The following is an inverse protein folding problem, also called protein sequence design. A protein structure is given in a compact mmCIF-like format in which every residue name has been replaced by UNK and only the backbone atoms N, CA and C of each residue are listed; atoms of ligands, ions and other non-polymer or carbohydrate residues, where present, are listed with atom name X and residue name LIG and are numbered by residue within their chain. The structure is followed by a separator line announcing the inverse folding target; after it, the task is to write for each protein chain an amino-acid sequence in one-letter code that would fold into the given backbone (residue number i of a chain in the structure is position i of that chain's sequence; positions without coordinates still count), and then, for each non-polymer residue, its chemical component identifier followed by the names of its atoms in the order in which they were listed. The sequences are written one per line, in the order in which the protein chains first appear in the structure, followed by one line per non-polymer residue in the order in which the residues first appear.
data_IF_106716671738
#
_entry.id   IF_106716671738
#
_cell.length_a   1.000
_cell.length_b   1.000
_cell.length_c   1.000
_cell.angle_alpha   90.00
_cell.angle_beta   90.00
_cell.angle_gamma   90.00
#
_symmetry.space_group_name_H-M   'P 1'
#
loop_
_entity.id
_entity.type
_entity.pdbx_description
1 polymer ?
#
# COMPACT_ATOMS: atom_id res chain seq x y z
N UNK A 1 -10.49 -45.18 4.60
CA UNK A 1 -9.87 -44.89 5.68
C UNK A 1 -8.86 -44.60 5.91
N UNK A 2 -7.71 -45.15 5.36
CA UNK A 2 -5.95 -45.12 4.95
C UNK A 2 -6.15 -44.94 3.68
N UNK A 3 -6.87 -44.64 3.03
CA UNK A 3 -6.26 -43.90 1.37
C UNK A 3 -6.81 -42.48 1.62
N UNK A 4 -7.63 -41.71 2.04
CA UNK A 4 -7.70 -40.41 2.58
C UNK A 4 -6.62 -39.67 3.00
N UNK A 5 -6.02 -40.27 4.14
CA UNK A 5 -5.04 -39.90 4.94
C UNK A 5 -3.56 -39.93 4.43
N UNK A 6 -3.31 -41.02 3.49
CA UNK A 6 -2.46 -41.08 2.46
C UNK A 6 -2.08 -39.67 1.38
N UNK A 7 -3.61 -39.68 1.00
CA UNK A 7 -3.89 -38.86 -0.14
C UNK A 7 -3.70 -37.31 0.19
N UNK A 8 -4.45 -36.96 1.91
CA UNK A 8 -4.46 -35.85 2.23
C UNK A 8 -2.64 -35.01 3.05
N UNK A 9 -1.80 -36.14 3.48
CA UNK A 9 -0.29 -36.16 3.56
C UNK A 9 0.34 -35.82 2.23
N UNK A 10 0.19 -37.03 1.35
CA UNK A 10 1.04 -36.78 0.03
C UNK A 10 0.40 -35.06 -0.66
N UNK A 11 -0.41 -34.41 -0.74
CA UNK A 11 -1.04 -33.19 -0.95
C UNK A 11 -0.45 -32.20 0.00
N UNK A 12 -0.03 -32.34 0.94
CA UNK A 12 0.31 -31.19 2.28
C UNK A 12 1.79 -31.38 1.86
N UNK A 13 2.70 -32.34 1.89
CA UNK A 13 3.76 -32.69 1.38
C UNK A 13 4.69 -32.03 0.20
N UNK A 14 3.67 -32.56 -0.95
CA UNK A 14 4.17 -31.68 -2.44
C UNK A 14 3.51 -30.10 -2.38
N UNK A 15 2.46 -29.71 -1.41
CA UNK A 15 2.57 -28.22 -1.26
C UNK A 15 3.52 -27.81 -0.65
N UNK A 16 3.96 -28.42 0.61
CA UNK A 16 5.04 -27.97 1.44
C UNK A 16 6.78 -28.08 0.53
N UNK A 17 6.74 -28.49 0.10
CA UNK A 17 7.94 -28.83 -1.02
C UNK A 17 7.68 -27.51 -2.11
N UNK A 18 7.34 -27.60 -3.06
CA UNK A 18 6.76 -26.24 -3.71
C UNK A 18 6.70 -25.22 -3.33
N UNK A 19 6.20 -24.82 -1.72
CA UNK A 19 6.42 -23.59 -1.58
C UNK A 19 8.11 -23.53 -0.58
N UNK A 20 8.71 -24.89 -0.68
CA UNK A 20 10.20 -24.85 0.02
C UNK A 20 11.02 -24.60 -1.54
N UNK A 21 10.34 -24.85 -2.73
CA UNK A 21 11.86 -24.28 -3.94
C UNK A 21 11.69 -22.92 -3.72
N UNK A 22 13.41 -22.85 -3.33
CA UNK A 22 13.71 -21.10 -2.84
C UNK A 22 13.38 -19.89 -3.46
N UNK A 23 12.66 -19.42 -2.19
CA UNK A 23 12.06 -17.88 -2.87
C UNK A 23 13.48 -17.26 -3.46
N UNK A 24 13.68 -16.22 -4.40
CA UNK A 24 14.72 -15.49 -4.67
C UNK A 24 14.63 -14.33 -3.56
N UNK A 25 15.62 -14.78 -2.81
CA UNK A 25 15.80 -13.98 -1.52
C UNK A 25 17.12 -13.24 -1.75
N UNK A 26 17.49 -11.67 -0.93
CA UNK A 26 18.43 -11.10 -1.20
C UNK A 26 18.84 -10.59 0.42
N UNK A 27 19.96 -10.44 0.70
CA UNK A 27 20.52 -10.25 2.52
C UNK A 27 20.34 -8.68 2.30
N UNK A 28 19.63 -7.74 3.36
CA UNK A 28 19.73 -6.51 3.59
C UNK A 28 21.14 -5.92 4.55
N UNK A 29 21.06 -4.96 4.67
CA UNK A 29 22.54 -4.32 5.70
C UNK A 29 22.12 -5.47 6.86
N UNK A 30 23.85 -5.10 7.36
CA UNK A 30 23.96 -6.24 8.51
C UNK A 30 23.34 -5.96 9.64
N UNK A 31 22.95 -4.47 9.92
CA UNK A 31 21.95 -4.00 11.09
C UNK A 31 20.07 -4.76 10.69
N UNK A 32 20.08 -4.13 9.60
CA UNK A 32 18.36 -4.59 9.22
C UNK A 32 18.39 -6.15 9.32
N UNK A 33 19.62 -7.49 8.95
CA UNK A 33 19.04 -8.74 8.95
C UNK A 33 19.13 -9.05 10.64
N UNK A 34 19.83 -8.23 11.44
CA UNK A 34 20.25 -8.89 12.66
C UNK A 34 18.59 -8.57 13.73
N UNK A 35 18.00 -7.44 13.44
CA UNK A 35 16.59 -6.74 13.72
C UNK A 35 15.62 -7.91 12.85
N UNK A 36 15.62 -7.83 11.63
CA UNK A 36 14.31 -9.31 10.97
C UNK A 36 14.60 -10.69 11.86
N UNK A 37 16.35 -10.84 11.72
CA UNK A 37 16.56 -12.31 13.04
C UNK A 37 15.98 -12.80 13.98
N UNK A 38 16.22 -11.49 14.72
CA UNK A 38 15.62 -11.15 16.38
C UNK A 38 14.32 -10.66 17.00
N UNK A 39 13.17 -10.47 15.81
CA UNK A 39 12.09 -10.10 16.21
C UNK A 39 10.94 -10.80 15.58
N UNK A 40 10.00 -11.12 16.22
CA UNK A 40 8.83 -11.40 15.51
C UNK A 40 8.18 -10.43 14.78
N UNK A 41 7.64 -10.28 14.01
CA UNK A 41 6.94 -9.43 13.39
C UNK A 41 5.77 -9.01 13.81
N UNK A 42 5.03 -9.75 14.88
CA UNK A 42 4.19 -9.46 16.15
C UNK A 42 4.57 -8.86 17.48
N UNK A 43 6.04 -8.94 17.35
CA UNK A 43 6.80 -8.69 18.70
C UNK A 43 7.76 -7.11 18.15
N UNK A 44 7.71 -6.81 17.33
CA UNK A 44 8.64 -5.55 16.80
C UNK A 44 8.42 -4.33 17.36
N UNK A 45 9.26 -3.53 18.46
CA UNK A 45 8.61 -2.38 19.04
C UNK A 45 9.05 -1.07 18.24
N UNK A 46 7.77 -0.50 18.22
CA UNK A 46 7.94 0.38 17.16
C UNK A 46 7.10 0.12 15.85
N UNK A 47 6.75 -1.02 15.82
CA UNK A 47 6.03 -1.15 14.70
C UNK A 47 6.98 -2.21 14.15
N UNK A 48 6.50 -2.63 13.03
CA UNK A 48 6.88 -3.67 11.45
C UNK A 48 6.91 -2.51 10.20
N UNK A 49 7.84 -2.20 9.37
CA UNK A 49 8.00 -1.44 8.53
C UNK A 49 9.06 -2.85 7.13
N UNK A 50 8.21 -2.28 6.44
CA UNK A 50 8.02 -3.19 5.47
C UNK A 50 8.15 -2.58 3.71
N UNK A 51 9.38 -2.27 2.83
CA UNK A 51 9.57 -1.22 2.17
C UNK A 51 9.17 -2.54 0.90
N UNK A 52 7.85 -2.44 -0.44
CA UNK A 52 7.86 -3.16 -0.93
C UNK A 52 8.08 -2.17 -2.35
N UNK A 53 8.49 -2.59 -3.32
CA UNK A 53 9.44 -1.82 -4.84
C UNK A 53 8.35 -2.94 -5.75
N UNK A 54 8.17 -2.29 -6.89
CA UNK A 54 7.58 -2.65 -8.17
C UNK A 54 8.82 -2.01 -9.15
N UNK A 55 9.00 -3.60 -10.11
CA UNK A 55 10.09 -2.76 -11.38
C UNK A 55 9.51 -3.74 -12.40
N UNK A 56 9.79 -2.94 -13.34
CA UNK A 56 9.91 -3.38 -14.95
C UNK A 56 10.93 -4.78 -15.32
N UNK A 57 12.01 -4.87 -14.00
CA UNK A 57 13.12 -6.03 -14.50
C UNK A 57 12.65 -6.99 -14.36
N UNK A 58 12.86 -7.84 -15.71
CA UNK A 58 12.65 -9.65 -15.36
C UNK A 58 13.80 -10.00 -14.66
N UNK A 59 13.71 -10.65 -14.05
CA UNK A 59 14.63 -10.94 -12.88
C UNK A 59 14.46 -12.71 -13.94
N UNK A 60 16.27 -12.87 -13.98
CA UNK A 60 16.28 -14.18 -14.89
C UNK A 60 16.26 -14.26 -15.71
N UNK A 61 15.86 -12.81 -17.27
CA UNK A 61 16.31 -12.84 -18.26
C UNK A 61 17.00 -11.45 -18.61
N UNK A 62 18.75 -12.67 -18.03
CA UNK A 62 19.73 -11.55 -19.23
C UNK A 62 19.13 -12.54 -20.64
N UNK A 63 19.05 -11.77 -21.41
CA UNK A 63 19.26 -11.91 -22.94
C UNK A 63 20.17 -10.76 -22.99
N UNK A 64 21.34 -10.97 -23.50
CA UNK A 64 22.67 -10.34 -23.60
C UNK A 64 22.44 -9.48 -24.57
N UNK A 65 21.46 -8.93 -25.07
CA UNK A 65 21.92 -8.30 -26.37
C UNK A 65 20.66 -6.45 -26.45
N UNK A 66 20.65 -6.41 -25.09
CA UNK A 66 20.24 -4.94 -25.25
C UNK A 66 20.83 -4.09 -23.82
N UNK A 67 21.51 -3.25 -23.44
CA UNK A 67 21.70 -1.90 -23.27
C UNK A 67 20.34 -1.98 -21.97
N UNK A 68 19.77 -2.46 -20.87
CA UNK A 68 19.08 -1.78 -20.34
C UNK A 68 19.54 -1.31 -18.93
N UNK A 69 20.33 -0.30 -19.16
CA UNK A 69 20.91 0.77 -17.72
C UNK A 69 20.05 0.59 -17.18
N UNK A 70 19.94 -0.15 -16.26
CA UNK A 70 19.66 0.05 -14.22
C UNK A 70 18.09 -0.13 -14.79
N UNK A 71 18.07 -1.55 -13.57
CA UNK A 71 16.68 -1.72 -13.31
C UNK A 71 16.03 -0.35 -12.42
N UNK A 72 14.69 -0.04 -12.82
CA UNK A 72 14.02 0.97 -12.08
C UNK A 72 12.90 0.35 -11.12
N UNK A 73 13.24 1.25 -9.80
CA UNK A 73 11.89 0.49 -9.34
C UNK A 73 10.45 2.19 -10.04
N UNK A 74 10.02 1.06 -10.32
CA UNK A 74 8.68 2.17 -10.98
C UNK A 74 7.43 2.33 -9.55
N UNK A 75 7.16 1.26 -8.62
CA UNK A 75 6.65 1.65 -7.18
C UNK A 75 7.76 1.52 -6.15
N UNK A 76 7.42 2.39 -5.29
CA UNK A 76 8.02 2.53 -3.96
C UNK A 76 6.93 2.80 -3.27
N UNK A 77 6.53 1.54 -2.21
CA UNK A 77 5.54 1.79 -1.08
C UNK A 77 6.12 1.28 0.52
N UNK A 78 6.37 1.80 1.14
CA UNK A 78 6.33 1.77 2.42
C UNK A 78 5.32 1.50 3.35
N UNK A 79 5.25 0.16 4.25
CA UNK A 79 4.07 -0.42 4.46
C UNK A 79 4.56 -0.20 6.09
N UNK A 80 3.92 0.35 7.16
CA UNK A 80 4.05 0.76 8.22
C UNK A 80 2.70 -0.21 8.99
N UNK A 81 3.23 -1.24 10.19
CA UNK A 81 2.05 -2.06 11.02
C UNK A 81 2.77 -1.55 11.92
N UNK A 82 1.70 -0.90 12.92
CA UNK A 82 2.18 -0.64 14.37
C UNK A 82 1.91 -1.66 15.25
N UNK A 83 3.00 -1.24 16.06
CA UNK A 83 3.20 -2.58 17.15
C UNK A 83 2.21 -3.01 18.04
N UNK A 84 1.14 -2.47 18.06
CA UNK A 84 -0.42 -3.28 18.63
C UNK A 84 -1.19 -3.89 17.35
N UNK A 85 -0.96 -3.71 16.37
CA UNK A 85 -1.65 -4.19 15.08
C UNK A 85 -2.91 -3.42 14.83
N UNK A 86 -3.38 -2.46 15.47
CA UNK A 86 -4.25 -1.68 14.86
C UNK A 86 -4.68 -0.96 13.92
N UNK A 87 -2.85 -0.70 13.29
CA UNK A 87 -3.00 0.26 12.41
C UNK A 87 -2.04 -0.02 10.74
N UNK A 88 -1.90 0.35 10.04
CA UNK A 88 -1.39 -0.25 8.45
C UNK A 88 -1.14 1.24 7.61
N UNK A 89 -0.18 1.43 7.82
CA UNK A 89 -0.02 2.87 7.03
C UNK A 89 0.87 2.67 5.80
N UNK A 90 0.32 2.48 4.82
CA UNK A 90 1.40 2.19 2.86
C UNK A 90 1.44 3.76 2.85
N UNK A 91 3.17 4.07 2.69
CA UNK A 91 3.44 5.41 2.34
C UNK A 91 3.92 5.46 0.48
N UNK A 92 2.89 6.12 -0.15
CA UNK A 92 3.37 5.57 -1.82
C UNK A 92 4.59 6.74 -1.70
N UNK A 93 5.71 6.63 -2.86
CA UNK A 93 6.59 7.47 -3.07
C UNK A 93 6.55 7.93 -4.14
N UNK A 94 6.16 8.59 -4.99
CA UNK A 94 6.41 9.51 -6.24
C UNK A 94 7.85 8.53 -6.76
N UNK A 95 7.42 8.21 -8.03
CA UNK A 95 9.04 7.58 -8.57
C UNK A 95 10.22 8.93 -9.45
N UNK A 96 9.28 10.06 -9.24
CA UNK A 96 9.94 11.22 -9.91
C UNK A 96 10.31 12.19 -8.69
N UNK A 97 10.81 11.42 -7.29
CA UNK A 97 11.15 12.51 -6.27
C UNK A 97 12.35 12.31 -6.07
N UNK A 98 12.66 13.67 -6.11
CA UNK A 98 14.36 13.53 -6.08
C UNK A 98 14.94 13.78 -4.61
N UNK A 99 16.04 12.72 -3.99
CA UNK A 99 16.45 12.45 -2.44
C UNK A 99 17.81 12.58 -2.67
N UNK A 100 18.49 12.15 -1.40
CA UNK A 100 19.61 11.90 -1.12
C UNK A 100 19.96 10.87 -1.21
N UNK A 101 20.54 9.92 -2.41
CA UNK A 101 21.36 8.22 -2.11
C UNK A 101 21.94 7.94 -1.44
N UNK A 102 22.32 7.42 -0.75
CA UNK A 102 23.76 6.82 0.39
C UNK A 102 24.66 6.15 -0.90
N UNK A 103 25.88 6.40 -0.54
CA UNK A 103 26.95 5.57 -1.22
C UNK A 103 26.30 3.54 -1.30
N UNK A 104 26.43 3.23 -2.26
CA UNK A 104 25.89 2.08 -2.64
C UNK A 104 26.60 1.13 -3.39
N UNK A 105 26.23 -0.18 -3.60
CA UNK A 105 27.70 -1.24 -4.33
C UNK A 105 26.38 -2.41 -4.41
N UNK A 106 25.76 -2.05 -5.77
CA UNK A 106 25.22 -3.13 -6.53
C UNK A 106 26.07 -4.41 -6.35
N UNK A 107 25.13 -5.73 -5.96
CA UNK A 107 25.43 -6.70 -4.83
C UNK A 107 26.02 -7.88 -6.35
N UNK A 108 25.02 -7.78 -7.66
CA UNK A 108 25.63 -8.76 -8.75
C UNK A 108 26.43 -8.24 -9.38
N UNK A 109 26.69 -7.04 -9.55
CA UNK A 109 28.04 -6.17 -10.46
C UNK A 109 29.24 -5.86 -9.85
N UNK A 110 29.06 -5.81 -8.49
CA UNK A 110 29.89 -5.36 -7.89
C UNK A 110 30.64 -4.32 -7.94
N UNK A 111 29.46 -2.93 -8.61
CA UNK A 111 29.86 -1.70 -8.72
C UNK A 111 29.54 -1.09 -7.82
N UNK A 112 30.61 -0.18 -7.32
CA UNK A 112 30.17 0.87 -6.50
C UNK A 112 29.44 2.31 -6.85
N UNK A 113 28.50 2.79 -6.49
CA UNK A 113 27.87 4.06 -6.75
C UNK A 113 28.15 5.03 -5.38
N UNK A 114 28.82 5.75 -5.52
CA UNK A 114 29.41 7.10 -4.75
C UNK A 114 27.64 7.67 -4.01
N UNK A 115 27.54 8.25 -3.12
CA UNK A 115 26.28 8.99 -2.53
C UNK A 115 25.80 9.95 -3.23
N UNK A 116 24.84 10.50 -3.73
CA UNK A 116 24.42 11.61 -4.47
C UNK A 116 23.27 12.28 -2.89
N UNK A 117 23.61 13.72 -3.87
CA UNK A 117 22.77 14.29 -2.95
C UNK A 117 21.70 14.69 -3.40
N UNK A 118 21.55 14.66 -4.56
CA UNK A 118 19.99 14.99 -5.01
C UNK A 118 19.75 14.05 -6.75
N UNK A 119 18.76 13.14 -6.34
CA UNK A 119 18.54 12.12 -7.34
C UNK A 119 17.12 11.50 -7.70
N UNK A 120 17.09 10.81 -8.59
CA UNK A 120 15.50 10.42 -8.77
C UNK A 120 15.59 8.67 -7.64
N UNK A 121 14.48 9.14 -6.90
CA UNK A 121 14.67 7.58 -5.55
C UNK A 121 14.19 6.80 -6.49
N UNK A 122 13.71 6.65 -7.86
CA UNK A 122 13.71 5.10 -8.41
C UNK A 122 14.95 4.91 -9.59
N UNK A 123 16.01 5.78 -9.07
CA UNK A 123 17.46 4.80 -9.45
C UNK A 123 18.24 4.02 -8.73
N UNK A 124 17.86 3.97 -7.38
CA UNK A 124 17.88 3.50 -5.95
C UNK A 124 18.51 2.19 -6.11
N UNK A 125 17.25 1.26 -6.94
CA UNK A 125 17.34 -0.08 -7.20
C UNK A 125 18.42 -0.06 -8.17
N UNK A 126 18.97 0.36 -8.99
CA UNK A 126 19.67 0.19 -10.14
C UNK A 126 21.30 0.28 -9.42
N UNK A 127 21.29 1.25 -8.81
CA UNK A 127 22.63 1.56 -7.68
C UNK A 127 23.14 0.87 -7.06
N UNK A 128 22.33 -0.37 -6.34
CA UNK A 128 22.33 -1.21 -5.34
C UNK A 128 21.49 -2.05 -4.79
N UNK A 129 20.76 -2.35 -5.70
CA UNK A 129 19.72 -3.27 -5.83
C UNK A 129 18.82 -3.26 -4.40
N UNK A 130 17.99 -3.55 -3.91
CA UNK A 130 16.67 -3.59 -2.38
C UNK A 130 17.43 -3.02 -1.58
N UNK A 131 18.60 -3.56 -1.26
CA UNK A 131 19.27 -3.07 0.08
C UNK A 131 19.27 -1.01 0.01
N UNK A 132 19.83 -1.11 -1.25
CA UNK A 132 20.43 0.92 -1.57
C UNK A 132 18.61 1.64 -1.67
N UNK A 133 17.74 0.26 -2.02
CA UNK A 133 16.62 0.98 -2.25
C UNK A 133 16.44 1.49 -0.41
N UNK A 134 16.23 0.49 0.74
CA UNK A 134 15.77 0.20 1.95
C UNK A 134 16.51 1.59 2.61
N UNK A 135 18.03 1.69 2.01
CA UNK A 135 19.14 2.40 3.06
C UNK A 135 18.72 3.90 2.04
N UNK A 136 18.16 4.16 0.93
CA UNK A 136 17.83 5.42 1.01
C UNK A 136 16.31 5.94 1.25
N UNK A 137 15.51 4.96 1.71
CA UNK A 137 14.25 5.14 2.08
C UNK A 137 14.03 5.43 3.71
N UNK A 138 15.07 4.38 4.41
CA UNK A 138 15.44 4.61 5.54
C UNK A 138 16.01 5.95 5.96
N UNK A 139 17.37 6.48 5.19
CA UNK A 139 17.56 7.96 5.09
C UNK A 139 16.80 9.20 5.44
N UNK A 140 15.77 8.87 4.70
CA UNK A 140 14.41 10.01 3.80
C UNK A 140 13.44 10.13 5.13
N UNK A 141 13.16 8.66 6.36
CA UNK A 141 12.44 8.37 7.31
C UNK A 141 12.57 8.44 7.79
N UNK A 142 13.96 7.82 8.57
CA UNK A 142 14.55 7.79 9.78
C UNK A 142 13.99 6.62 10.45
N UNK A 143 13.40 6.09 9.68
CA UNK A 143 12.60 4.55 10.33
C UNK A 143 13.21 3.26 9.84
N UNK A 144 14.19 2.09 10.63
CA UNK A 144 14.67 1.00 10.60
C UNK A 144 13.09 0.05 9.52
N UNK A 145 13.76 -0.70 8.56
CA UNK A 145 13.23 -1.29 7.72
C UNK A 145 14.20 -2.86 7.18
N UNK A 146 13.86 -3.38 8.05
CA UNK A 146 14.22 -4.90 8.11
C UNK A 146 13.64 -5.42 7.07
N UNK A 147 12.58 -5.56 6.29
CA UNK A 147 11.54 -6.31 5.25
C UNK A 147 11.86 -5.59 4.16
N UNK A 148 11.92 -6.20 3.10
CA UNK A 148 11.55 -5.78 1.76
C UNK A 148 11.42 -6.81 0.58
N UNK A 149 10.32 -6.19 -0.01
CA UNK A 149 10.01 -7.38 -1.33
C UNK A 149 9.94 -6.67 -2.60
N UNK A 150 10.62 -6.86 -3.80
CA UNK A 150 10.54 -6.68 -5.01
C UNK A 150 9.15 -7.26 -5.89
N UNK A 151 8.41 -6.88 -6.24
CA UNK A 151 7.37 -7.52 -7.47
C UNK A 151 7.97 -7.65 -8.75
N UNK A 152 7.64 -8.37 -9.85
CA UNK A 152 7.89 -8.40 -10.90
C UNK A 152 6.48 -7.81 -11.74
N UNK A 153 6.63 -7.35 -12.88
CA UNK A 153 5.38 -7.23 -13.57
C UNK A 153 4.26 -8.81 -14.09
N UNK A 154 5.32 -9.60 -14.35
CA UNK A 154 4.46 -11.13 -14.40
C UNK A 154 4.08 -11.65 -12.66
N UNK A 155 4.71 -11.03 -11.38
CA UNK A 155 4.02 -11.09 -10.46
C UNK A 155 3.18 -10.17 -10.11
N UNK A 156 2.65 -9.13 -10.53
CA UNK A 156 1.11 -8.64 -10.60
C UNK A 156 0.56 -9.35 -11.08
N UNK A 157 0.79 -10.50 -12.12
CA UNK A 157 -0.26 -11.06 -13.49
C UNK A 157 -0.35 -12.05 -12.44
N UNK A 158 0.20 -12.40 -11.73
CA UNK A 158 -0.17 -14.07 -11.60
C UNK A 158 -0.59 -14.00 -10.03
N UNK A 159 -0.15 -12.82 -9.10
CA UNK A 159 -1.16 -12.70 -8.16
C UNK A 159 -2.77 -11.93 -8.72
N UNK A 160 -2.97 -11.28 -9.62
CA UNK A 160 -4.33 -10.82 -9.36
C UNK A 160 -5.11 -12.22 -10.18
N UNK A 161 -4.21 -12.87 -11.03
CA UNK A 161 -5.24 -14.02 -11.59
C UNK A 161 -5.53 -15.26 -10.51
N UNK A 162 -4.04 -15.08 -9.58
CA UNK A 162 -4.67 -15.83 -8.19
C UNK A 162 -5.77 -15.83 -7.67
N UNK A 163 -6.07 -14.33 -7.52
CA UNK A 163 -7.34 -13.83 -6.47
C UNK A 163 -8.61 -13.96 -7.20
N UNK A 164 -8.65 -13.73 -8.40
CA UNK A 164 -9.81 -13.89 -9.78
C UNK A 164 -10.13 -12.59 -9.95
N UNK A 165 -9.06 -11.73 -9.57
CA UNK A 165 -9.57 -10.18 -10.58
C UNK A 165 -9.26 -9.67 -8.83
N UNK A 166 -9.25 -8.11 -9.44
CA UNK A 166 -9.62 -7.19 -8.09
C UNK A 166 -10.38 -6.09 -8.54
N UNK A 167 -11.33 -5.70 -7.87
CA UNK A 167 -12.98 -5.20 -8.27
C UNK A 167 -12.79 -3.45 -7.93
N UNK A 168 -12.66 -2.52 -9.26
CA UNK A 168 -12.30 -1.13 -9.00
C UNK A 168 -13.05 -0.47 -9.82
N UNK A 169 -13.61 0.67 -9.50
CA UNK A 169 -14.34 1.38 -9.69
C UNK A 169 -13.88 2.59 -10.37
N UNK A 170 -14.51 3.00 -11.76
CA UNK A 170 -13.89 3.85 -13.21
C UNK A 170 -14.68 4.54 -12.77
N UNK A 171 -14.42 6.13 -12.22
CA UNK A 171 -15.41 7.41 -12.61
C UNK A 171 -16.08 7.80 -13.87
N UNK A 172 -14.77 7.97 -14.75
CA UNK A 172 -14.83 8.43 -16.29
C UNK A 172 -13.71 7.70 -17.17
N UNK A 173 -13.97 7.07 -18.05
CA UNK A 173 -13.34 5.79 -18.83
C UNK A 173 -11.86 6.10 -19.05
N UNK A 174 -10.43 5.13 -19.08
CA UNK A 174 -9.84 5.45 -19.48
C UNK A 174 -9.48 4.72 -20.46
N UNK A 175 -8.45 5.78 -21.52
CA UNK A 175 -8.00 4.88 -22.37
C UNK A 175 -6.35 5.72 -22.21
N UNK A 176 -5.55 4.42 -22.27
CA UNK A 176 -3.93 4.96 -21.89
C UNK A 176 -3.34 3.96 -23.30
N UNK A 177 -2.86 4.87 -24.13
CA UNK A 177 -2.58 3.70 -25.29
C UNK A 177 -0.80 3.62 -25.24
N UNK A 178 -0.05 3.82 -24.29
CA UNK A 178 1.05 3.22 -23.57
C UNK A 178 0.98 1.99 -22.67
N UNK A 179 -0.20 1.86 -22.38
CA UNK A 179 -0.55 0.81 -21.63
C UNK A 179 -1.14 -0.78 -22.41
N UNK A 180 -1.85 0.03 -23.54
CA UNK A 180 -3.17 -0.60 -23.71
C UNK A 180 -4.63 -0.67 -22.75
N UNK A 181 -4.52 0.37 -22.11
CA UNK A 181 -5.77 -0.41 -21.14
C UNK A 181 -7.08 0.78 -21.08
N UNK A 182 -8.00 0.32 -22.04
CA UNK A 182 -9.25 0.92 -22.12
C UNK A 182 -10.64 0.48 -20.83
N UNK A 183 -10.95 1.10 -20.47
CA UNK A 183 -12.09 0.60 -19.69
C UNK A 183 -13.32 2.20 -19.42
N UNK A 184 -14.22 1.59 -19.40
CA UNK A 184 -15.73 2.35 -19.68
C UNK A 184 -15.65 2.85 -17.77
N UNK A 185 -16.63 4.09 -17.98
CA UNK A 185 -17.23 4.38 -16.67
C UNK A 185 -17.96 3.25 -16.09
N UNK A 186 -17.55 2.84 -14.48
CA UNK A 186 -18.56 1.29 -14.09
C UNK A 186 -17.46 0.60 -13.23
N UNK A 187 -18.23 -0.51 -12.50
CA UNK A 187 -16.89 -1.53 -11.99
C UNK A 187 -16.70 -2.48 -13.01
N UNK A 188 -15.38 -2.86 -12.21
CA UNK A 188 -14.45 -3.78 -13.00
C UNK A 188 -13.48 -4.65 -12.68
N UNK A 189 -13.84 -6.02 -12.92
CA UNK A 189 -12.66 -6.95 -12.27
C UNK A 189 -11.63 -7.17 -13.02
N UNK A 190 -10.44 -6.60 -12.26
CA UNK A 190 -9.23 -6.43 -13.10
C UNK A 190 -8.13 -7.54 -12.99
N UNK A 191 -7.60 -8.54 -13.81
CA UNK A 191 -7.35 -9.61 -13.63
C UNK A 191 -5.80 -9.60 -14.67
N UNK A 192 -4.65 -10.54 -14.46
CA UNK A 192 -4.02 -10.41 -15.62
C UNK A 192 -3.28 -9.50 -16.17
N UNK A 193 -3.00 -9.11 -17.68
CA UNK A 193 -2.73 -7.89 -18.00
C UNK A 193 -3.20 -6.82 -17.76
N UNK A 194 -4.97 -6.63 -17.33
CA UNK A 194 -5.23 -5.89 -17.60
C UNK A 194 -5.22 -4.81 -15.42
N UNK A 195 -4.66 -5.47 -14.77
CA UNK A 195 -4.31 -5.35 -13.44
C UNK A 195 -3.17 -4.62 -13.59
N UNK A 196 -2.29 -5.33 -14.34
CA UNK A 196 -0.92 -4.41 -14.14
C UNK A 196 -1.21 -3.44 -15.43
N UNK A 197 -1.97 -3.52 -16.77
CA UNK A 197 -1.90 -2.50 -17.25
C UNK A 197 -2.51 -1.24 -16.62
N UNK A 198 -4.10 -1.09 -15.94
CA UNK A 198 -3.88 -0.16 -14.62
C UNK A 198 -3.01 0.35 -13.35
N UNK A 199 -2.39 -0.63 -13.33
CA UNK A 199 -1.44 -0.29 -11.89
C UNK A 199 -0.18 0.68 -12.83
N UNK A 200 0.17 0.50 -14.17
CA UNK A 200 0.94 1.33 -14.97
C UNK A 200 0.15 2.45 -15.95
N UNK A 201 -0.82 2.76 -15.44
CA UNK A 201 -1.40 3.95 -16.82
C UNK A 201 -1.38 5.08 -15.30
N UNK A 202 -0.53 5.87 -16.61
CA UNK A 202 -0.16 7.46 -16.36
C UNK A 202 -1.00 8.82 -17.22
N UNK A 203 -0.70 8.26 -18.53
CA UNK A 203 -1.51 8.98 -19.53
C UNK A 203 -2.66 8.99 -19.49
N UNK A 204 -3.41 7.55 -19.12
CA UNK A 204 -4.99 7.66 -18.90
C UNK A 204 -5.93 8.18 -17.51
N UNK A 205 -5.06 8.64 -16.62
CA UNK A 205 -5.97 8.85 -15.61
C UNK A 205 -5.04 10.36 -15.29
N UNK A 206 -6.21 10.82 -14.35
CA UNK A 206 -6.67 12.29 -13.78
C UNK A 206 -5.56 13.42 -14.58
N UNK A 207 -4.18 13.95 -14.27
CA UNK A 207 -3.70 14.96 -14.96
C UNK A 207 -2.68 14.32 -15.68
N UNK A 208 -2.46 13.21 -15.85
CA UNK A 208 -1.16 12.25 -16.56
C UNK A 208 -0.13 11.91 -15.42
N UNK A 209 0.09 12.93 -14.13
CA UNK A 209 1.37 12.70 -13.51
C UNK A 209 1.70 11.63 -12.90
N UNK A 210 2.99 11.75 -12.70
CA UNK A 210 2.76 10.28 -11.47
C UNK A 210 2.05 9.94 -10.52
N UNK A 211 1.92 11.26 -9.52
CA UNK A 211 0.74 11.31 -8.48
C UNK A 211 -0.19 10.95 -8.98
N UNK A 212 -0.90 11.11 -10.12
CA UNK A 212 -2.26 10.76 -10.22
C UNK A 212 -2.17 9.33 -10.83
N UNK A 213 -1.30 8.51 -11.02
CA UNK A 213 -0.87 7.21 -10.97
C UNK A 213 -0.69 6.54 -9.68
N UNK A 214 -0.16 6.90 -8.58
CA UNK A 214 -0.57 6.89 -7.24
C UNK A 214 -1.68 6.66 -6.66
N UNK A 215 -2.55 7.87 -7.35
CA UNK A 215 -3.87 7.59 -6.75
C UNK A 215 -4.71 6.15 -7.25
N UNK A 216 -4.56 5.97 -8.50
CA UNK A 216 -4.95 4.68 -9.43
C UNK A 216 -4.75 3.65 -8.49
N UNK A 217 -3.23 3.70 -7.96
CA UNK A 217 -2.81 2.58 -7.69
C UNK A 217 -3.57 2.17 -6.04
N UNK A 218 -3.64 3.47 -5.64
CA UNK A 218 -4.20 3.74 -3.98
C UNK A 218 -5.33 2.98 -4.25
N UNK A 219 -6.61 3.73 -5.05
CA UNK A 219 -7.71 2.51 -5.41
C UNK A 219 -7.93 1.38 -5.78
N UNK A 220 -6.93 0.86 -6.70
CA UNK A 220 -6.99 -0.48 -6.95
C UNK A 220 -5.87 -1.40 -5.33
N UNK A 221 -5.31 -0.91 -4.87
CA UNK A 221 -4.34 -1.59 -3.37
C UNK A 221 -5.82 -1.58 -2.49
N UNK A 222 -6.54 -0.56 -2.45
CA UNK A 222 -7.43 -0.52 -1.32
C UNK A 222 -8.58 -1.80 -1.60
N UNK A 223 -9.20 -2.14 -2.85
CA UNK A 223 -10.08 -2.69 -3.13
C UNK A 223 -8.74 -4.34 -3.38
N UNK A 224 -8.05 -4.27 -3.63
CA UNK A 224 -7.24 -5.38 -3.28
C UNK A 224 -7.36 -5.49 -1.62
N UNK A 225 -6.81 -5.07 -0.93
CA UNK A 225 -6.83 -5.33 0.87
C UNK A 225 -8.05 -5.80 1.27
N UNK A 226 -9.11 -4.90 0.51
CA UNK A 226 -10.60 -5.76 0.97
C UNK A 226 -11.30 -6.76 0.64
N UNK A 227 -10.31 -7.23 -0.66
CA UNK A 227 -10.38 -8.62 -1.25
C UNK A 227 -10.02 -9.21 -0.31
N UNK A 228 -8.51 -9.30 0.11
CA UNK A 228 -7.66 -10.24 0.73
C UNK A 228 -8.22 -10.56 1.81
N UNK A 229 -8.61 -9.31 2.68
CA UNK A 229 -9.43 -9.64 4.01
C UNK A 229 -10.55 -10.15 3.96
N UNK A 230 -11.21 -9.93 2.96
CA UNK A 230 -12.66 -10.58 3.27
C UNK A 230 -12.90 -12.17 3.21
N UNK A 231 -14.05 -12.63 4.20
CA UNK A 231 -13.74 -13.89 5.02
C UNK A 231 -13.76 -15.20 3.75
N UNK A 232 -13.85 -14.86 2.41
CA UNK A 232 -13.45 -15.75 1.26
C UNK A 232 -11.90 -15.91 0.97
N UNK A 233 -11.38 -15.39 0.94
CA UNK A 233 -9.75 -15.23 0.21
C UNK A 233 -9.27 -16.03 1.50
N UNK A 234 -8.97 -15.27 2.46
CA UNK A 234 -7.87 -15.84 3.31
C UNK A 234 -8.64 -17.43 4.14
N UNK A 235 -9.78 -17.37 3.77
CA UNK A 235 -10.27 -18.56 4.76
C UNK A 235 -10.49 -19.83 3.52
N UNK A 236 -9.90 -19.26 2.18
CA UNK A 236 -9.77 -20.52 1.40
C UNK A 236 -8.15 -20.83 1.32
N UNK A 237 -8.15 -22.08 1.85
CA UNK A 237 -6.54 -23.07 1.50
C UNK A 237 -5.85 -22.99 0.04
N UNK A 238 -6.53 -23.21 -1.23
CA UNK A 238 -7.12 -23.45 -2.48
C UNK A 238 -6.09 -21.83 -2.93
N UNK A 239 -6.70 -20.87 -2.12
CA UNK A 239 -6.47 -19.17 -3.09
C UNK A 239 -5.35 -19.08 -1.94
N UNK A 240 -5.18 -19.28 -1.02
CA UNK A 240 -3.79 -18.96 -0.31
C UNK A 240 -2.71 -19.52 -0.88
N UNK A 241 -3.23 -21.00 -1.46
CA UNK A 241 -2.03 -21.53 -1.92
C UNK A 241 -1.20 -20.95 -2.91
N UNK A 242 -2.30 -20.96 -4.01
CA UNK A 242 -1.97 -20.11 -5.14
C UNK A 242 -1.44 -18.98 -5.06
N UNK A 243 -1.79 -17.96 -4.34
CA UNK A 243 -1.46 -16.81 -3.91
C UNK A 243 0.06 -16.82 -3.52
N UNK A 244 0.36 -17.98 -2.52
CA UNK A 244 1.61 -17.94 -1.77
C UNK A 244 2.55 -17.93 -3.05
N UNK A 245 2.44 -19.57 -3.86
CA UNK A 245 3.02 -19.56 -5.20
C UNK A 245 3.79 -18.49 -5.68
N UNK A 246 2.26 -17.85 -6.67
CA UNK A 246 2.24 -16.38 -7.36
C UNK A 246 3.39 -15.56 -6.64
N UNK A 247 3.46 -15.02 -5.52
CA UNK A 247 4.26 -14.80 -4.76
C UNK A 247 5.83 -14.97 -4.83
N UNK A 248 5.75 -16.00 -4.09
CA UNK A 248 7.15 -16.60 -4.05
C UNK A 248 8.04 -17.13 -5.08
N UNK A 249 7.39 -17.30 -6.71
CA UNK A 249 7.90 -17.41 -7.87
C UNK A 249 8.22 -16.47 -8.58
N UNK A 250 7.59 -15.09 -8.19
CA UNK A 250 7.07 -13.82 -8.58
C UNK A 250 7.99 -12.56 -7.90
N UNK A 251 8.07 -12.74 -6.87
CA UNK A 251 8.75 -11.94 -5.89
C UNK A 251 10.17 -12.51 -5.54
N UNK A 252 11.27 -11.15 -5.59
CA UNK A 252 12.44 -11.46 -4.47
C UNK A 252 12.27 -10.65 -3.07
N UNK A 253 11.99 -11.11 -2.19
CA UNK A 253 11.48 -11.24 -0.65
C UNK A 253 13.55 -10.79 0.01
N UNK A 254 13.71 -9.99 0.89
CA UNK A 254 14.54 -10.10 2.05
C UNK A 254 14.60 -11.25 2.93
N UNK A 255 15.77 -11.41 3.33
CA UNK A 255 15.90 -13.28 4.14
C UNK A 255 14.73 -12.98 5.72
N UNK A 256 14.54 -11.98 5.58
CA UNK A 256 13.62 -11.90 6.94
C UNK A 256 12.22 -11.86 6.38
N UNK A 257 11.86 -11.60 5.77
CA UNK A 257 10.38 -11.27 4.67
C UNK A 257 10.24 -12.95 4.47
N UNK A 258 10.78 -13.47 3.63
CA UNK A 258 10.95 -14.96 3.02
C UNK A 258 10.41 -16.02 4.15
N UNK A 259 10.89 -15.46 5.81
CA UNK A 259 10.74 -16.74 6.48
C UNK A 259 9.12 -17.13 6.70
N UNK A 260 8.97 -18.33 6.73
CA UNK A 260 7.24 -18.36 6.80
C UNK A 260 6.77 -18.08 8.07
N UNK A 261 7.48 -17.91 8.92
CA UNK A 261 6.53 -17.57 10.44
C UNK A 261 6.31 -15.78 10.29
N UNK A 262 7.55 -14.93 9.23
CA UNK A 262 7.19 -14.15 9.21
C UNK A 262 5.82 -13.22 8.31
N UNK A 263 5.48 -14.53 7.36
CA UNK A 263 4.43 -14.05 6.43
C UNK A 263 3.38 -14.89 7.01
N UNK A 264 3.78 -15.75 8.30
CA UNK A 264 2.10 -16.40 8.79
C UNK A 264 1.79 -15.21 9.74
N UNK A 265 2.89 -14.59 10.26
CA UNK A 265 2.28 -13.44 10.98
C UNK A 265 1.95 -12.05 10.45
N UNK A 266 2.73 -12.34 9.52
CA UNK A 266 1.53 -10.34 8.72
C UNK A 266 0.73 -10.79 8.41
N UNK A 267 0.06 -12.20 7.98
CA UNK A 267 -1.52 -12.49 7.14
C UNK A 267 -2.42 -12.74 8.44
N UNK A 268 -1.83 -13.11 10.06
CA UNK A 268 -2.68 -13.18 10.71
C UNK A 268 -2.67 -11.63 11.33
N UNK A 269 -2.28 -10.74 11.23
CA UNK A 269 -2.00 -9.31 11.64
C UNK A 269 -3.15 -8.59 10.20
N UNK A 270 -3.28 -9.18 9.42
CA UNK A 270 -3.97 -8.10 8.21
C UNK A 270 -5.38 -8.76 8.56
N UNK A 271 -5.48 -9.96 8.95
CA UNK A 271 -7.06 -10.51 9.04
C UNK A 271 -7.44 -10.20 10.05
N UNK A 272 -6.35 -9.41 11.35
CA UNK A 272 -7.34 -9.04 12.52
C UNK A 272 -7.37 -7.62 12.05
N UNK A 273 -7.03 -6.95 11.49
CA UNK A 273 -7.00 -5.45 11.17
C UNK A 273 -8.73 -5.35 10.37
N UNK A 274 -9.13 -4.44 10.81
CA UNK A 274 -10.13 -2.92 10.17
C UNK A 274 -9.76 -2.38 8.83
N UNK A 275 -10.64 -2.94 7.83
CA UNK A 275 -9.95 -1.35 6.51
C UNK A 275 -10.14 -0.15 6.64
N UNK A 276 -10.57 0.15 8.00
CA UNK A 276 -10.60 1.43 8.50
C UNK A 276 -9.73 2.03 8.91
N UNK A 277 -9.04 0.64 9.33
CA UNK A 277 -7.80 1.38 10.02
C UNK A 277 -5.95 0.58 8.94
N UNK A 278 -6.43 0.51 7.61
CA UNK A 278 -5.59 0.21 6.71
C UNK A 278 -5.47 1.47 5.50
N UNK A 279 -4.68 2.54 5.82
CA UNK A 279 -4.45 3.86 5.43
C UNK A 279 -3.61 3.64 4.24
N UNK A 280 -3.41 4.27 3.22
CA UNK A 280 -3.08 4.92 2.01
C UNK A 280 -2.78 6.10 1.74
N UNK A 281 -1.75 6.52 1.97
CA UNK A 281 -1.03 8.05 1.85
C UNK A 281 -0.25 7.91 1.15
N UNK A 282 0.02 9.23 0.24
CA UNK A 282 1.39 9.84 -0.64
C UNK A 282 2.22 10.48 0.21
N UNK A 283 3.61 10.28 -0.01
CA UNK A 283 4.30 11.07 0.71
C UNK A 283 4.65 12.00 0.51
N UNK A 284 4.61 13.49 1.35
CA UNK A 284 4.09 14.68 1.07
C UNK A 284 5.74 15.31 -0.64
N UNK A 285 4.60 16.20 -1.29
CA UNK A 285 5.90 16.35 -1.89
C UNK A 285 5.55 18.16 -2.34
N UNK A 286 6.02 18.78 -3.10
CA UNK A 286 6.03 19.79 -3.85
C UNK A 286 6.61 19.64 -5.28
N UNK A 287 6.21 20.77 -6.40
CA UNK A 287 6.61 20.43 -7.68
C UNK A 287 8.27 20.80 -7.66
N UNK A 288 8.92 20.47 -8.23
CA UNK A 288 9.73 21.06 -8.53
C UNK A 288 10.54 22.22 -9.48
N UNK A 289 10.00 23.81 -8.63
CA UNK A 289 10.33 24.91 -9.82
C UNK A 289 11.44 24.76 -10.82
N UNK A 290 12.08 24.29 -10.46
CA UNK A 290 13.61 24.14 -11.53
C UNK A 290 13.05 23.03 -12.92
N UNK A 291 12.39 22.07 -12.51
CA UNK A 291 11.96 21.06 -13.46
C UNK A 291 11.00 20.44 -12.98
N UNK A 292 9.89 20.48 -13.56
CA UNK A 292 8.56 20.67 -13.85
C UNK A 292 8.43 19.00 -13.71
N UNK A 293 9.15 18.16 -14.80
CA UNK A 293 8.62 16.63 -14.42
C UNK A 293 9.12 15.92 -13.21
N UNK A 294 9.56 16.60 -11.99
CA UNK A 294 9.89 16.04 -10.92
C UNK A 294 9.55 16.64 -9.89
N UNK A 295 9.20 16.05 -8.83
CA UNK A 295 9.13 16.63 -7.54
C UNK A 295 10.34 16.66 -6.17
N UNK A 296 10.14 17.58 -5.43
CA UNK A 296 10.73 17.58 -4.57
C UNK A 296 9.97 17.37 -2.85
N UNK A 297 10.62 17.17 -2.46
CA UNK A 297 10.29 16.70 -0.75
C UNK A 297 9.15 18.22 0.03
N UNK A 298 8.35 18.01 0.11
CA UNK A 298 7.59 18.98 1.61
C UNK A 298 8.38 18.50 2.82
N UNK A 299 8.92 19.60 2.92
CA UNK A 299 10.23 19.07 4.14
C UNK A 299 8.72 19.20 5.44
N UNK A 300 8.19 20.11 5.84
CA UNK A 300 6.98 20.41 6.86
C UNK A 300 6.55 19.00 6.95
N UNK A 301 5.42 18.92 5.78
CA UNK A 301 4.55 17.74 5.93
C UNK A 301 4.93 16.13 6.38
N UNK A 302 6.70 15.96 5.62
CA UNK A 302 7.26 15.19 5.59
C UNK A 302 7.83 14.61 6.71
N UNK A 303 8.25 15.77 7.44
CA UNK A 303 8.56 15.92 8.99
C UNK A 303 7.61 15.48 9.87
N UNK A 304 6.22 15.88 9.54
CA UNK A 304 5.11 15.19 10.53
C UNK A 304 4.85 14.03 10.38
N UNK A 305 4.62 13.28 9.26
CA UNK A 305 4.61 12.17 8.79
C UNK A 305 5.57 11.13 9.70
N UNK A 306 6.88 12.05 9.38
CA UNK A 306 8.02 10.71 9.39
C UNK A 306 7.59 10.70 11.05
N UNK A 307 7.96 11.51 11.87
CA UNK A 307 7.66 11.53 13.50
C UNK A 307 6.47 10.70 13.90
N UNK A 308 5.48 10.85 13.20
CA UNK A 308 4.15 9.96 13.72
C UNK A 308 4.52 8.23 13.70
N UNK A 309 5.22 8.57 12.29
CA UNK A 309 5.48 6.87 11.99
C UNK A 309 6.52 6.38 12.80
N UNK A 310 7.84 7.33 13.01
CA UNK A 310 8.36 6.55 14.16
C UNK A 310 8.38 6.17 15.50
N UNK A 311 6.99 7.55 15.94
CA UNK A 311 6.32 7.07 17.19
C UNK A 311 5.24 6.18 17.35
N UNK A 312 5.03 5.49 15.93
CA UNK A 312 4.26 4.30 16.05
C UNK A 312 2.87 4.72 16.68
N UNK A 313 2.78 6.31 16.10
CA UNK A 313 1.24 6.91 16.79
C UNK A 313 0.44 6.53 15.83
N UNK A 314 -1.26 6.23 16.26
CA UNK A 314 -2.28 5.83 15.47
C UNK A 314 -2.49 7.35 14.63
N UNK A 315 -3.02 7.35 13.25
CA UNK A 315 -3.10 8.45 12.49
C UNK A 315 -4.35 8.02 11.47
N UNK A 316 -4.40 9.47 11.40
CA UNK A 316 -6.08 9.77 10.83
C UNK A 316 -5.85 10.70 9.67
N UNK A 317 -6.55 9.98 8.36
CA UNK A 317 -6.49 11.28 7.32
C UNK A 317 -7.32 12.30 8.06
N UNK A 318 -6.95 13.73 7.83
CA UNK A 318 -7.84 15.14 7.65
C UNK A 318 -8.77 14.92 6.30
N UNK A 319 -9.95 15.41 6.15
CA UNK A 319 -10.88 15.06 5.54
C UNK A 319 -10.59 15.03 4.20
N UNK A 320 -10.85 13.95 3.48
CA UNK A 320 -10.89 13.49 2.03
C UNK A 320 -10.23 14.27 1.01
N UNK A 321 -8.81 14.48 1.35
CA UNK A 321 -8.23 14.65 0.46
C UNK A 321 -7.73 13.54 -0.79
N UNK A 322 -8.39 12.56 -1.30
CA UNK A 322 -8.65 11.72 -2.57
C UNK A 322 -7.62 12.31 -3.58
N UNK A 323 -6.25 11.63 -4.07
CA UNK A 323 -5.31 12.05 -5.10
C UNK A 323 -6.19 12.65 -6.05
N UNK A 324 -4.78 12.98 -6.81
CA UNK A 324 -5.13 13.49 -8.33
C UNK A 324 -5.88 12.45 -9.23
N UNK A 325 -5.70 11.37 -8.90
CA UNK A 325 -6.79 10.97 -9.74
C UNK A 325 -8.02 9.48 -9.29
N UNK A 326 -8.37 10.09 -8.08
CA UNK A 326 -9.28 9.46 -7.56
C UNK A 326 -10.40 10.17 -7.26
N UNK A 327 -11.63 10.29 -6.56
CA UNK A 327 -12.54 10.25 -5.96
C UNK A 327 -13.60 9.19 -5.97
N UNK A 328 -14.76 9.81 -4.60
CA UNK A 328 -15.28 9.00 -3.75
C UNK A 328 -16.17 8.48 -5.01
N UNK A 329 -16.49 6.89 -4.49
CA UNK A 329 -17.68 6.78 -5.31
C UNK A 329 -18.80 7.06 -4.99
N UNK A 330 -19.53 7.53 -6.20
CA UNK A 330 -21.36 7.53 -5.63
C UNK A 330 -21.99 7.02 -4.81
N UNK A 331 -22.32 6.86 -4.08
CA UNK A 331 -22.35 5.34 -2.91
C UNK A 331 -24.09 5.66 -3.62
N UNK A 332 -24.15 3.93 -3.91
CA UNK A 332 -25.15 3.29 -4.16
C UNK A 332 -26.29 3.16 -3.09
N UNK A 333 -27.16 4.34 -3.15
CA UNK A 333 -28.02 4.57 -1.80
C UNK A 333 -28.88 5.53 -1.87
N UNK A 334 -28.46 6.71 -2.52
CA UNK A 334 -29.25 7.62 -3.03
C UNK A 334 -30.72 7.76 -4.13
N UNK A 335 -31.56 6.91 -3.64
CA UNK A 335 -32.90 7.47 -4.76
C UNK A 335 -32.88 8.79 -4.70
N UNK A 336 -33.65 9.18 -6.03
CA UNK A 336 -33.61 10.92 -6.39
C UNK A 336 -34.85 10.50 -5.42
N UNK A 337 -35.11 11.38 -4.34
CA UNK A 337 -36.12 11.95 -3.56
C UNK A 337 -36.78 12.72 -4.48
N UNK A 338 -38.10 12.68 -5.26
CA UNK A 338 -38.88 13.10 -6.34
C UNK A 338 -39.31 13.76 -5.31
N UNK A 339 -38.56 15.57 -5.54
CA UNK A 339 -39.29 17.08 -5.47
C UNK A 339 -40.87 16.75 -5.31
N UNK A 340 -41.37 16.46 -4.08
CA UNK A 340 -43.00 16.91 -4.31
C UNK A 340 -43.21 18.08 -3.43
N UNK A 341 -43.32 19.29 -3.08
CA UNK A 341 -43.37 20.43 -2.74
C UNK A 341 -44.88 19.69 -2.18
N UNK A 342 -45.14 20.15 -0.90
CA UNK A 342 -46.39 20.83 -0.74
C UNK A 342 -46.47 21.93 0.56
N UNK A 343 -47.26 22.78 0.12
CA UNK A 343 -47.35 24.29 0.51
C UNK A 343 -48.20 24.45 1.97
N UNK A 344 -47.94 25.30 2.68
CA UNK A 344 -48.93 25.88 3.29
C UNK A 344 -49.01 25.43 4.97
N UNK A 345 -48.43 26.10 5.93
CA UNK A 345 -48.98 26.66 7.21
C UNK A 345 -50.40 26.70 7.84
N UNK A 346 -51.34 26.94 8.52
CA UNK A 346 -50.14 27.59 10.03
C UNK A 346 -50.49 27.55 11.57
N UNK A 347 -49.83 27.83 12.28
CA UNK A 347 -50.15 28.53 13.63
C UNK A 347 -50.89 27.85 14.70
N UNK A 348 -50.55 27.58 15.77
CA UNK A 348 -51.30 27.92 17.21
C UNK A 348 -50.25 27.18 17.88
N UNK A 349 -49.72 27.70 18.97
CA UNK A 349 -50.17 28.14 20.28
C UNK A 349 -50.14 27.59 21.64
N UNK A 350 -48.82 27.84 22.54
CA UNK A 350 -49.23 28.05 24.37
C UNK A 350 -48.65 27.14 24.78
N UNK A 351 -47.61 28.06 25.20
CA UNK A 351 -47.72 27.53 26.89
C UNK A 351 -46.53 27.05 27.55
N UNK A 352 -45.70 27.88 28.30
CA UNK A 352 -44.67 27.38 29.20
C UNK A 352 -45.17 26.62 30.72
N UNK A 353 -44.19 26.09 31.18
CA UNK A 353 -43.58 25.52 32.83
C UNK A 353 -42.81 24.88 33.08
N UNK A 354 -42.17 26.01 33.57
CA UNK A 354 -41.30 26.26 35.21
C UNK A 354 -40.98 25.02 35.70
N UNK A 355 -39.98 24.38 36.04
CA UNK A 355 -39.55 23.26 36.69
C UNK A 355 -37.85 23.45 37.55
N UNK A 356 -37.58 23.94 38.25
CA UNK A 356 -36.44 23.81 39.28
C UNK A 356 -36.66 22.71 39.80
N UNK A 357 -35.05 21.62 39.38
CA UNK A 357 -34.51 21.27 40.68
C UNK A 357 -33.35 20.28 40.62
N UNK A 358 -32.34 21.39 41.21
CA UNK A 358 -31.45 20.63 42.24
C UNK A 358 -30.74 19.59 41.96
N UNK A 359 -29.35 19.52 41.86
CA UNK A 359 -28.33 19.26 42.07
C UNK A 359 -28.02 17.63 42.99
N UNK A 360 -26.41 17.63 41.87
CA UNK A 360 -25.10 17.02 43.05
C UNK A 360 -24.54 16.45 42.65
N UNK A 361 -23.20 16.72 42.69
CA UNK A 361 -22.27 16.71 41.88
C UNK A 361 -21.90 14.76 41.78
N UNK A 362 -21.56 14.02 40.45
CA UNK A 362 -21.25 13.04 40.49
C UNK A 362 -20.36 12.71 39.97
N UNK A 363 -19.09 11.96 41.23
CA UNK A 363 -17.75 11.92 40.63
C UNK A 363 -17.70 11.16 38.94
N UNK A 364 -16.72 12.00 38.19
CA UNK A 364 -16.34 11.11 36.76
C UNK A 364 -15.18 10.25 37.23
N UNK A 365 -15.79 9.35 37.00
CA UNK A 365 -14.74 8.28 36.66
C UNK A 365 -13.89 8.61 35.50
N UNK A 366 -12.83 8.58 35.66
CA UNK A 366 -12.16 8.76 34.29
C UNK A 366 -12.29 7.87 33.62
N UNK A 367 -12.80 7.87 32.74
CA UNK A 367 -12.52 7.04 31.24
C UNK A 367 -11.46 7.33 30.69
N UNK A 368 -10.45 6.37 30.80
CA UNK A 368 -9.55 6.34 29.93
C UNK A 368 -9.53 6.24 28.20
N UNK A 369 -9.51 7.63 27.93
CA UNK A 369 -9.93 7.96 26.81
C UNK A 369 -9.11 6.56 25.52
N UNK A 370 -9.56 6.22 24.67
CA UNK A 370 -9.03 5.26 23.62
C UNK A 370 -8.05 6.59 23.01
N UNK A 371 -6.61 6.25 22.68
CA UNK A 371 -5.78 7.53 22.07
C UNK A 371 -6.43 7.97 20.71
N UNK A 372 -6.37 9.21 20.98
CA UNK A 372 -7.01 9.82 19.60
C UNK A 372 -5.93 9.98 18.46
N UNK A 373 -6.75 9.63 17.40
CA UNK A 373 -5.77 9.14 16.09
C UNK A 373 -4.79 10.98 15.90
N UNK A 374 -3.96 10.69 15.62
CA UNK A 374 -3.81 11.48 15.13
C UNK A 374 -3.46 12.01 13.83
N UNK A 375 -4.21 14.08 13.29
CA UNK A 375 -4.61 14.02 11.95
C UNK A 375 -3.40 14.15 11.31
N UNK A 376 -2.88 13.89 10.16
CA UNK A 376 -2.20 14.11 9.19
C UNK A 376 -2.39 15.55 8.39
N UNK A 377 -1.49 16.00 7.78
CA UNK A 377 -1.29 17.48 7.53
C UNK A 377 -2.51 17.25 6.04
N UNK A 378 -3.14 18.36 6.22
CA UNK A 378 -4.14 18.45 5.17
C UNK A 378 -3.55 18.78 3.58
N UNK A 379 -1.92 18.65 3.16
CA UNK A 379 -1.65 18.65 1.99
C UNK A 379 -1.02 17.38 1.70
N UNK A 380 -1.11 16.24 2.33
CA UNK A 380 -0.94 14.51 2.49
C UNK A 380 -2.48 14.00 1.60
N UNK A 381 -2.38 13.76 0.44
CA UNK A 381 -3.76 13.36 -0.34
C UNK A 381 -3.30 11.64 0.20
N UNK A 382 -4.03 11.17 0.50
CA UNK A 382 -5.02 9.17 0.58
C UNK A 382 -6.53 9.15 1.01
N UNK A 383 -6.40 7.55 1.54
CA UNK A 383 -7.83 7.20 1.43
C UNK A 383 -7.59 6.01 2.36
N UNK A 384 -8.56 5.61 3.29
CA UNK A 384 -8.33 4.26 4.29
C UNK A 384 -9.05 3.19 3.02
N UNK A 385 -8.67 1.79 3.24
CA UNK A 385 -9.28 1.13 2.94
C UNK A 385 -11.00 0.50 2.66
N UNK A 386 -11.21 0.97 3.48
CA UNK A 386 -12.70 1.07 3.46
C UNK A 386 -13.19 1.83 2.86
N UNK A 387 -12.64 3.01 2.53
CA UNK A 387 -13.68 3.90 1.39
C UNK A 387 -13.38 3.16 0.29
N UNK A 388 -14.74 3.24 -0.26
CA UNK A 388 -14.90 3.44 -1.92
C UNK A 388 -14.65 4.51 -2.96
N UNK A 389 -13.36 3.89 -3.54
CA UNK A 389 -12.92 5.26 -4.53
C UNK A 389 -13.00 5.11 -5.30
N UNK A 390 -13.14 5.90 -7.00
CA UNK A 390 -12.85 5.50 -7.94
C UNK A 390 -11.94 6.39 -9.01
N UNK A 391 -11.43 5.60 -10.09
CA UNK A 391 -10.17 6.22 -10.75
C UNK A 391 -10.58 7.05 -11.56
N UNK A 392 -10.41 8.18 -11.79
CA UNK A 392 -10.86 9.18 -12.69
C UNK A 392 -9.91 8.97 -14.15
N UNK A 393 -10.66 8.79 -15.16
CA UNK A 393 -9.83 9.13 -16.27
C UNK A 393 -9.41 9.92 -16.84
N UNK A 394 -8.48 10.56 -17.80
CA UNK A 394 -7.99 12.15 -18.30
C UNK A 394 -8.88 12.45 -19.02
#
# INVERSE_FOLDING_TARGET
MAVVLVSGTSVAAIAGAQLASAPHTVELSTDDQNTAKTADITAMQGGANILLLGSDTRVGQFDSDENVEGARNDVTILVHISQDHQQLTAVSFPRDLKVPIPACTNPETGTSYPAASSELINESLGHGGISCAVDTVENLTGLTIPYAGLITFDGVIEMSNALGGVDVCVAKPIDDSYTGLQLSAGQHTLEGQDALAFLRSRHGVGDGSDLARISSQQVFLSALLRKVTSDGTLSNPVTLYKLAGAALSNMTLSDGLAQTRTLVGLASTLRGMSTSDMLFVQYPVVDDPSDTAHVLVDEAAAHELNVVLQQDRKTSLSDSTTGRASEESPTAGSTPESDTSPSQAPAGGGAASDGTASGAPSAAAGSAGTPSATPLPSSISGQSASEQTCTVGN
#
